data_IF_861795867829
#
_entry.id   IF_861795867829
#
_cell.length_a   1.000
_cell.length_b   1.000
_cell.length_c   1.000
_cell.angle_alpha   90.00
_cell.angle_beta   90.00
_cell.angle_gamma   90.00
#
_symmetry.space_group_name_H-M   'P 1'
#
loop_
_entity.id
_entity.type
_entity.pdbx_description
1 polymer ?
#
# COMPACT_ATOMS: atom_id res chain seq x y z
N UNK A 1 -18.21 -2.64 21.53
CA UNK A 1 -18.44 -2.87 20.51
C UNK A 1 -17.85 -2.34 19.49
N UNK A 2 -16.95 -2.84 18.22
CA UNK A 2 -16.12 -2.00 17.91
C UNK A 2 -16.75 -2.22 16.20
N UNK A 3 -16.86 -1.00 15.60
CA UNK A 3 -17.22 -1.55 14.33
C UNK A 3 -15.75 -1.24 13.06
N UNK A 4 -15.65 -2.28 12.78
CA UNK A 4 -14.40 -2.83 12.12
C UNK A 4 -15.08 -2.79 10.14
N UNK A 5 -14.22 -2.06 9.29
CA UNK A 5 -14.33 -2.12 7.99
C UNK A 5 -13.18 -3.12 7.58
N UNK A 6 -13.54 -3.90 6.95
CA UNK A 6 -12.54 -5.37 6.35
C UNK A 6 -12.69 -6.13 5.08
N UNK A 7 -12.25 -6.53 4.34
CA UNK A 7 -12.49 -7.71 3.40
C UNK A 7 -13.73 -8.80 3.45
N UNK A 8 -14.06 -9.11 2.75
CA UNK A 8 -14.83 -10.51 2.28
C UNK A 8 -14.78 -11.03 1.37
N UNK A 9 -14.26 -12.16 1.32
CA UNK A 9 -13.94 -12.95 -0.17
C UNK A 9 -15.07 -13.28 -0.45
N UNK A 10 -15.08 -13.27 -2.21
CA UNK A 10 -16.52 -13.40 -2.29
C UNK A 10 -16.03 -14.55 -4.42
N UNK A 11 -14.73 -14.21 -4.48
CA UNK A 11 -13.88 -15.25 -5.36
C UNK A 11 -13.71 -16.46 -5.81
N UNK A 12 -13.96 -17.16 -6.72
CA UNK A 12 -13.60 -18.38 -7.02
C UNK A 12 -12.06 -18.71 -6.33
N UNK A 13 -11.75 -20.22 -6.31
CA UNK A 13 -10.56 -20.95 -6.60
C UNK A 13 -9.37 -20.05 -7.10
N UNK A 14 -8.26 -19.56 -7.22
CA UNK A 14 -7.19 -19.04 -8.16
C UNK A 14 -7.90 -17.73 -8.72
N UNK A 15 -9.39 -16.88 -8.19
CA UNK A 15 -10.01 -16.13 -8.69
C UNK A 15 -10.40 -14.91 -7.69
N UNK A 16 -9.83 -14.79 -6.72
CA UNK A 16 -10.55 -14.06 -5.85
C UNK A 16 -10.35 -12.62 -5.67
N UNK A 17 -12.37 -12.59 -5.51
CA UNK A 17 -12.59 -10.74 -5.36
C UNK A 17 -13.11 -10.78 -3.74
N UNK A 18 -12.82 -9.75 -3.18
CA UNK A 18 -13.39 -8.78 -2.12
C UNK A 18 -13.92 -8.00 -2.38
N UNK A 19 -15.35 -7.70 -1.10
CA UNK A 19 -15.94 -6.80 -0.99
C UNK A 19 -14.91 -6.10 0.08
N UNK A 20 -15.36 -4.79 0.39
CA UNK A 20 -15.14 -4.00 1.26
C UNK A 20 -16.13 -3.92 2.32
N UNK A 21 -16.38 -4.21 2.99
CA UNK A 21 -17.67 -4.16 4.60
C UNK A 21 -17.45 -3.76 5.25
N UNK A 22 -18.60 -3.03 6.05
CA UNK A 22 -18.77 -2.98 7.27
C UNK A 22 -19.26 -3.79 8.12
N UNK A 23 -18.95 -4.12 9.38
CA UNK A 23 -19.02 -5.18 10.48
C UNK A 23 -18.98 -5.14 11.40
N UNK A 24 -19.28 -5.07 12.33
CA UNK A 24 -19.16 -5.70 14.55
C UNK A 24 -17.52 -6.21 13.89
N UNK A 25 -16.76 -6.12 14.61
CA UNK A 25 -15.54 -7.28 15.08
C UNK A 25 -16.14 -8.16 15.21
N UNK A 26 -16.88 -8.73 16.13
CA UNK A 26 -17.01 -10.25 16.75
C UNK A 26 -17.82 -10.93 15.59
N UNK A 27 -18.24 -10.69 14.56
CA UNK A 27 -18.97 -11.03 13.49
C UNK A 27 -17.61 -11.71 12.63
N UNK A 28 -18.08 -13.35 12.26
CA UNK A 28 -17.28 -14.36 11.56
C UNK A 28 -16.77 -13.16 10.47
N UNK A 29 -15.71 -13.75 9.35
CA UNK A 29 -14.85 -13.00 8.46
C UNK A 29 -16.01 -12.73 7.43
N UNK A 30 -16.78 -13.71 7.11
CA UNK A 30 -17.62 -13.90 5.94
C UNK A 30 -19.16 -13.73 6.51
N UNK A 31 -19.52 -13.04 7.88
CA UNK A 31 -20.50 -13.41 7.86
C UNK A 31 -21.51 -11.96 7.31
N UNK A 32 -22.66 -12.01 7.89
CA UNK A 32 -22.97 -10.96 8.26
C UNK A 32 -22.44 -9.21 8.17
N UNK A 33 -23.20 -8.88 7.22
CA UNK A 33 -22.18 -7.24 7.17
C UNK A 33 -23.33 -6.20 7.32
N UNK A 34 -23.03 -5.01 7.91
CA UNK A 34 -24.37 -3.92 8.18
C UNK A 34 -24.19 -3.21 7.37
N UNK A 35 -23.08 -2.88 6.02
CA UNK A 35 -23.03 -2.26 4.89
C UNK A 35 -21.82 -2.79 4.02
N UNK A 36 -21.87 -2.94 2.36
CA UNK A 36 -20.75 -3.10 1.79
C UNK A 36 -20.28 -1.72 1.16
N UNK A 37 -19.43 -1.24 1.16
CA UNK A 37 -18.54 -0.44 0.65
C UNK A 37 -18.08 -0.15 -0.63
N UNK A 38 -18.03 -1.41 -0.88
CA UNK A 38 -17.17 -1.09 -2.67
C UNK A 38 -16.39 -3.04 -3.03
N UNK A 39 -15.80 -2.93 -3.81
CA UNK A 39 -14.92 -4.09 -4.31
C UNK A 39 -13.71 -3.75 -4.71
N UNK A 40 -12.79 -4.88 -4.78
CA UNK A 40 -11.58 -4.79 -4.48
C UNK A 40 -11.70 -6.30 -5.11
N UNK A 41 -10.88 -5.95 -6.49
CA UNK A 41 -9.97 -6.66 -7.43
C UNK A 41 -8.66 -7.16 -7.77
N UNK A 42 -8.03 -7.89 -7.22
CA UNK A 42 -6.71 -8.43 -7.36
C UNK A 42 -6.17 -8.73 -8.75
N UNK A 43 -7.38 -9.65 -9.45
CA UNK A 43 -6.69 -10.27 -10.25
C UNK A 43 -6.02 -9.18 -11.69
N UNK A 44 -7.22 -8.33 -11.36
CA UNK A 44 -6.41 -7.16 -12.97
C UNK A 44 -5.18 -6.73 -12.44
N UNK A 45 -4.48 -6.10 -13.27
CA UNK A 45 -3.53 -5.34 -14.02
C UNK A 45 -4.26 -3.86 -14.38
N UNK A 46 -4.21 -2.83 -14.00
CA UNK A 46 -3.83 -2.80 -12.57
C UNK A 46 -5.24 -3.21 -11.77
N UNK A 47 -4.72 -3.28 -10.53
CA UNK A 47 -6.07 -4.00 -9.37
C UNK A 47 -7.25 -2.96 -9.15
N UNK A 48 -8.22 -3.24 -9.79
CA UNK A 48 -9.80 -2.58 -10.01
C UNK A 48 -9.90 -2.25 -8.57
N UNK A 49 -10.58 -0.90 -8.22
CA UNK A 49 -10.91 -0.84 -7.00
C UNK A 49 -11.71 0.41 -6.80
N UNK A 50 -13.88 -0.17 -6.71
CA UNK A 50 -14.76 0.31 -6.34
C UNK A 50 -15.29 0.46 -5.11
N UNK A 51 -15.18 2.47 -4.89
CA UNK A 51 -15.65 2.38 -3.50
C UNK A 51 -16.82 3.66 -3.97
N UNK A 52 -17.79 3.80 -2.51
CA UNK A 52 -18.24 4.63 -2.40
C UNK A 52 -18.51 5.46 -1.42
N UNK A 53 -17.53 6.50 -1.70
CA UNK A 53 -16.80 7.48 -1.82
C UNK A 53 -17.59 8.44 -0.02
N UNK A 54 -18.78 8.49 -0.44
CA UNK A 54 -19.64 9.00 0.84
C UNK A 54 -19.78 8.31 1.57
N UNK A 55 -20.21 6.65 1.86
CA UNK A 55 -20.34 6.22 2.88
C UNK A 55 -19.19 5.61 3.23
N UNK A 56 -17.96 5.56 2.45
CA UNK A 56 -16.84 5.85 3.51
C UNK A 56 -16.51 6.98 4.49
N UNK A 57 -16.39 7.72 3.78
CA UNK A 57 -16.17 8.86 4.63
C UNK A 57 -17.57 9.01 5.99
N UNK A 58 -18.45 9.08 5.76
CA UNK A 58 -19.02 8.60 6.75
C UNK A 58 -19.08 7.78 7.85
N UNK A 59 -18.43 6.25 7.47
CA UNK A 59 -17.82 5.29 8.60
C UNK A 59 -16.73 5.96 8.81
N UNK A 60 -15.70 6.47 8.39
CA UNK A 60 -14.23 6.90 8.98
C UNK A 60 -14.62 8.09 10.13
N UNK A 61 -15.83 8.76 9.86
CA UNK A 61 -16.33 10.13 10.75
C UNK A 61 -17.04 9.17 12.02
N UNK A 62 -17.74 8.07 12.34
CA UNK A 62 -18.32 7.45 13.08
C UNK A 62 -17.15 6.54 13.98
N UNK A 63 -16.03 6.93 13.51
CA UNK A 63 -14.63 5.81 14.08
C UNK A 63 -14.58 4.34 13.93
N UNK A 64 -15.03 4.21 12.62
CA UNK A 64 -15.06 2.94 12.27
C UNK A 64 -13.19 2.47 11.98
N UNK A 65 -13.29 1.23 12.36
CA UNK A 65 -11.27 1.01 12.21
C UNK A 65 -11.41 0.24 10.67
N UNK A 66 -10.25 1.02 10.22
CA UNK A 66 -9.86 -0.42 9.07
C UNK A 66 -9.01 -1.36 9.43
N UNK A 67 -8.95 -2.33 8.49
CA UNK A 67 -7.81 -3.29 8.68
C UNK A 67 -6.57 -2.63 7.87
N UNK A 68 -5.57 -3.40 7.91
CA UNK A 68 -4.11 -2.99 7.48
C UNK A 68 -3.74 -2.73 5.67
N UNK A 69 -4.59 -3.99 5.01
CA UNK A 69 -4.67 -4.37 3.92
C UNK A 69 -5.68 -2.73 3.19
N UNK A 70 -7.28 -2.77 3.81
CA UNK A 70 -8.00 -1.87 3.98
C UNK A 70 -7.36 -0.56 3.76
N UNK A 71 -6.53 -0.02 4.59
CA UNK A 71 -6.13 1.30 5.06
C UNK A 71 -4.96 1.50 3.99
N UNK A 72 -4.17 0.29 3.33
CA UNK A 72 -3.44 1.10 2.55
C UNK A 72 -4.14 1.16 1.23
N UNK A 73 -4.92 0.09 0.88
CA UNK A 73 -6.33 0.99 -0.48
C UNK A 73 -7.01 1.53 -0.29
N UNK A 74 -7.07 2.61 0.94
CA UNK A 74 -7.74 3.96 1.05
C UNK A 74 -6.56 4.59 1.07
N UNK A 75 -5.28 4.66 1.42
CA UNK A 75 -4.62 5.00 1.30
C UNK A 75 -3.60 5.26 -0.87
N UNK A 76 -4.09 4.74 -1.39
CA UNK A 76 -3.78 4.44 -2.44
C UNK A 76 -5.63 5.77 -3.46
N UNK A 77 -6.64 5.82 -2.74
CA UNK A 77 -7.21 6.27 -3.14
C UNK A 77 -7.73 7.49 -3.06
N UNK A 78 -6.52 8.09 -1.41
CA UNK A 78 -6.65 9.01 -1.24
C UNK A 78 -7.63 9.54 -0.02
N UNK A 79 -8.25 8.52 0.64
CA UNK A 79 -8.82 8.60 1.51
C UNK A 79 -8.76 8.51 3.17
N UNK A 80 -7.27 8.25 2.71
CA UNK A 80 -6.20 8.32 4.55
C UNK A 80 -5.07 8.70 4.19
N UNK A 81 -5.08 9.76 5.07
CA UNK A 81 -3.60 10.65 5.03
C UNK A 81 -2.22 9.85 5.86
N UNK A 82 -1.12 10.00 5.15
CA UNK A 82 -0.06 9.14 5.65
C UNK A 82 -0.02 9.59 7.14
N UNK A 83 -0.26 11.25 6.87
CA UNK A 83 0.03 11.57 8.46
C UNK A 83 -0.56 10.79 10.02
N UNK A 84 -0.45 9.88 10.16
CA UNK A 84 -0.41 9.26 11.06
C UNK A 84 0.88 8.34 12.11
N UNK A 85 1.31 8.47 13.10
CA UNK A 85 2.56 8.26 13.93
C UNK A 85 3.37 7.77 13.21
N UNK A 86 4.12 9.04 12.77
CA UNK A 86 5.90 8.26 11.93
C UNK A 86 6.53 7.40 13.08
N UNK A 87 6.30 6.03 13.31
CA UNK A 87 6.61 5.13 13.98
C UNK A 87 8.15 5.22 13.46
N UNK A 88 8.89 5.86 13.51
CA UNK A 88 10.49 5.77 12.85
C UNK A 88 10.76 4.47 12.93
N UNK A 89 11.10 3.73 12.24
CA UNK A 89 11.68 2.14 12.29
C UNK A 89 13.14 2.96 12.06
N UNK A 90 13.47 2.65 13.31
CA UNK A 90 14.64 2.98 13.18
C UNK A 90 15.73 2.15 12.26
N UNK A 91 16.81 2.60 11.54
CA UNK A 91 17.27 1.57 10.91
C UNK A 91 18.36 0.35 11.48
N UNK A 92 17.88 0.06 12.12
CA UNK A 92 18.43 -1.27 13.48
C UNK A 92 18.59 -2.63 13.13
N UNK A 93 18.25 -2.80 12.34
CA UNK A 93 18.52 -4.08 11.84
C UNK A 93 20.06 -4.04 10.82
N UNK A 94 20.86 -3.25 10.88
CA UNK A 94 22.19 -3.58 10.58
C UNK A 94 22.61 -4.12 11.56
N UNK A 95 22.55 -5.26 12.05
CA UNK A 95 23.46 -6.04 12.56
C UNK A 95 23.99 -6.80 12.12
N UNK A 96 25.05 -6.92 11.33
CA UNK A 96 26.23 -7.58 10.68
C UNK A 96 26.61 -8.92 10.63
N UNK A 97 26.91 -9.21 9.14
CA UNK A 97 26.82 -10.58 9.10
C UNK A 97 28.59 -10.42 9.39
N UNK A 98 28.18 -11.75 10.23
CA UNK A 98 29.79 -12.26 10.71
C UNK A 98 30.21 -13.89 10.77
N UNK A 99 30.20 -14.72 9.54
CA UNK A 99 31.02 -15.87 9.71
C UNK A 99 31.74 -15.77 8.22
N UNK A 100 32.86 -15.39 8.31
CA UNK A 100 34.03 -16.22 7.79
C UNK A 100 34.44 -16.86 6.46
N UNK A 101 35.22 -16.16 5.50
CA UNK A 101 36.40 -16.94 4.93
C UNK A 101 36.15 -17.67 3.57
N UNK A 102 36.41 -17.40 2.39
CA UNK A 102 37.28 -18.43 1.81
C UNK A 102 36.97 -18.05 -0.10
N UNK A 103 37.98 -17.47 -0.19
CA UNK A 103 38.80 -17.48 -1.63
C UNK A 103 37.72 -18.13 -3.13
N UNK A 104 37.79 -16.62 -3.67
CA UNK A 104 38.78 -16.85 -5.04
C UNK A 104 38.27 -15.85 -5.80
N UNK A 105 39.74 -15.31 -6.68
CA UNK A 105 39.82 -14.27 -7.66
C UNK A 105 39.11 -14.47 -8.90
N UNK A 106 38.76 -13.51 -9.54
CA UNK A 106 39.24 -13.08 -10.94
C UNK A 106 38.32 -11.87 -11.73
N UNK A 107 39.33 -10.73 -11.36
CA UNK A 107 39.50 -10.42 -12.95
C UNK A 107 38.92 -9.71 -13.84
N UNK A 108 39.11 -8.39 -13.84
CA UNK A 108 39.08 -7.18 -15.29
C UNK A 108 37.81 -7.41 -16.26
N UNK A 109 37.23 -6.51 -16.54
CA UNK A 109 37.43 -5.94 -17.54
C UNK A 109 36.64 -4.69 -17.78
N UNK A 110 37.54 -3.14 -17.71
CA UNK A 110 36.54 -1.59 -18.07
C UNK A 110 35.68 -1.97 -19.20
N UNK A 111 35.12 -1.15 -19.17
CA UNK A 111 34.81 -0.16 -20.27
C UNK A 111 33.55 0.85 -19.68
N UNK A 112 34.49 2.27 -20.30
CA UNK A 112 33.90 3.86 -19.94
C UNK A 112 32.96 3.93 -21.35
N UNK A 113 32.17 4.74 -21.61
CA UNK A 113 31.68 5.93 -22.60
C UNK A 113 30.78 6.91 -22.14
N UNK A 114 30.78 7.74 -21.26
CA UNK A 114 30.73 9.35 -21.92
C UNK A 114 29.40 9.46 -22.75
N UNK A 115 28.72 10.38 -21.87
CA UNK A 115 27.54 11.74 -22.72
C UNK A 115 27.67 12.68 -21.74
N UNK A 116 28.50 13.35 -21.75
CA UNK A 116 28.49 14.99 -22.09
C UNK A 116 28.10 15.30 -23.46
N UNK A 117 26.56 16.24 -23.14
CA UNK A 117 26.60 17.40 -23.41
C UNK A 117 25.07 17.85 -23.94
N UNK A 118 24.67 19.04 -22.82
CA UNK A 118 24.09 20.01 -22.84
C UNK A 118 22.51 19.71 -23.11
N UNK A 119 21.21 20.54 -23.03
CA UNK A 119 21.56 22.08 -22.50
C UNK A 119 20.43 22.45 -21.54
N UNK A 120 20.19 22.96 -20.12
CA UNK A 120 18.80 23.51 -19.96
C UNK A 120 19.10 24.73 -20.33
N UNK A 121 18.42 25.82 -20.13
CA UNK A 121 18.78 27.31 -20.32
C UNK A 121 17.67 27.69 -18.85
N UNK A 122 18.24 27.68 -17.62
CA UNK A 122 17.40 28.40 -16.56
C UNK A 122 17.61 29.94 -17.19
N UNK A 123 15.78 30.25 -17.11
CA UNK A 123 15.79 31.50 -16.86
C UNK A 123 16.24 32.27 -16.13
N UNK A 124 16.54 33.86 -16.15
CA UNK A 124 16.88 35.58 -15.46
C UNK A 124 16.10 36.17 -16.25
N UNK A 125 15.32 36.71 -14.99
CA UNK A 125 14.60 37.96 -15.08
C UNK A 125 15.69 39.52 -14.92
N UNK A 126 14.98 40.53 -15.02
CA UNK A 126 15.82 41.88 -15.00
C UNK A 126 15.94 42.20 -16.19
N UNK A 127 16.04 43.34 -16.54
CA UNK A 127 14.93 44.66 -16.44
C UNK A 127 13.82 44.88 -17.53
#
# INVERSE_FOLDING_TARGET
MATAIRMKRIGAKKAPVYRIIVTDDRNKRDGRAIEVLGMYDPCTEPASIELNNERVKHWLGTGATPSETVRNIFRKVGFYSPEGPSVERTKDLQRAPSVIAGEKTHAEKVQEVVIETEALPKSDEEE
#
